data_IF_308168054909
#
_entry.id   IF_308168054909
#
_cell.length_a   1.000
_cell.length_b   1.000
_cell.length_c   1.000
_cell.angle_alpha   90.00
_cell.angle_beta   90.00
_cell.angle_gamma   90.00
#
_symmetry.space_group_name_H-M   'P 1'
#
loop_
_entity.id
_entity.type
_entity.pdbx_description
1 polymer ?
#
# COMPACT_ATOMS: atom_id res chain seq x y z
N UNK A 1 -13.87 19.46 -3.12
CA UNK A 1 -14.82 19.06 -2.26
C UNK A 1 -14.78 17.27 -2.68
N UNK A 2 -13.79 16.41 -2.26
CA UNK A 2 -13.51 14.60 -2.14
C UNK A 2 -15.25 14.46 -2.29
N UNK A 3 -15.98 14.00 -3.15
CA UNK A 3 -16.97 13.50 -3.26
C UNK A 3 -17.01 12.04 -2.99
N UNK A 4 -17.75 11.22 -2.73
CA UNK A 4 -18.10 9.98 -3.07
C UNK A 4 -17.96 8.94 -4.85
N UNK A 5 -17.12 8.36 -5.22
CA UNK A 5 -16.82 7.64 -6.01
C UNK A 5 -17.73 6.79 -6.52
N UNK A 6 -18.57 6.01 -6.79
CA UNK A 6 -19.28 5.17 -7.39
C UNK A 6 -18.98 4.43 -8.29
N UNK A 7 -17.80 3.37 -8.25
CA UNK A 7 -16.66 2.27 -9.71
C UNK A 7 -17.20 1.39 -10.19
N UNK A 8 -16.80 0.92 -11.35
CA UNK A 8 -17.33 0.21 -12.29
C UNK A 8 -16.37 -1.31 -12.30
N UNK A 9 -16.62 -2.15 -13.21
CA UNK A 9 -15.26 -2.63 -13.43
C UNK A 9 -14.68 -2.24 -14.58
N UNK A 10 -15.04 -0.98 -15.46
CA UNK A 10 -14.31 -0.73 -16.37
C UNK A 10 -12.90 0.72 -16.04
N UNK A 11 -12.94 0.99 -14.16
CA UNK A 11 -12.42 2.04 -14.09
C UNK A 11 -10.98 0.82 -13.06
N UNK A 12 -10.99 -0.18 -13.16
CA UNK A 12 -9.87 -1.12 -12.97
C UNK A 12 -9.02 -1.92 -14.11
N UNK A 13 -7.79 -1.35 -14.27
CA UNK A 13 -6.77 -2.53 -15.26
C UNK A 13 -5.75 -3.25 -14.25
N UNK A 14 -5.43 -4.06 -15.17
CA UNK A 14 -4.35 -5.04 -14.90
C UNK A 14 -3.21 -4.33 -15.24
N UNK A 15 -2.27 -4.17 -14.30
CA UNK A 15 -0.86 -3.81 -14.34
C UNK A 15 0.04 -4.45 -13.79
N UNK A 16 1.13 -4.88 -14.40
CA UNK A 16 2.71 -5.36 -13.83
C UNK A 16 2.94 -4.92 -13.01
N UNK A 17 3.11 -5.30 -11.80
CA UNK A 17 3.46 -4.98 -10.33
C UNK A 17 5.24 -5.77 -10.44
N UNK A 18 6.06 -5.00 -9.45
CA UNK A 18 7.32 -5.44 -8.76
C UNK A 18 6.99 -7.11 -8.13
N UNK A 19 6.17 -7.84 -7.68
CA UNK A 19 5.73 -9.07 -7.09
C UNK A 19 4.91 -9.75 -7.90
N UNK A 20 4.55 -9.30 -9.27
CA UNK A 20 3.30 -10.21 -10.17
C UNK A 20 2.24 -8.95 -10.55
N UNK A 21 1.21 -9.30 -11.28
CA UNK A 21 0.09 -8.65 -11.46
C UNK A 21 -0.76 -7.73 -10.54
N UNK A 22 -1.31 -6.80 -10.70
CA UNK A 22 -1.91 -5.94 -9.67
C UNK A 22 -2.83 -5.12 -10.15
N UNK A 23 -4.29 -5.53 -9.59
CA UNK A 23 -5.45 -4.36 -10.04
C UNK A 23 -4.44 -3.16 -9.67
N UNK A 24 -5.22 -2.08 -10.56
CA UNK A 24 -5.01 -0.58 -10.49
C UNK A 24 -6.19 -0.08 -10.92
N UNK A 25 -6.39 0.94 -10.48
CA UNK A 25 -7.36 2.24 -10.86
C UNK A 25 -7.15 3.08 -11.44
N UNK A 26 -7.85 4.29 -12.06
CA UNK A 26 -7.54 5.79 -12.71
C UNK A 26 -7.49 6.95 -11.56
N UNK A 27 -7.54 6.65 -10.38
CA UNK A 27 -7.62 7.11 -9.24
C UNK A 27 -7.10 7.91 -9.14
N UNK A 28 -6.15 9.63 -9.39
CA UNK A 28 -4.59 9.84 -8.85
C UNK A 28 -4.86 10.23 -7.40
N UNK A 29 -3.31 9.81 -6.30
CA UNK A 29 -3.42 10.24 -5.21
C UNK A 29 -3.73 8.96 -4.35
N UNK A 30 -4.24 9.42 -3.41
CA UNK A 30 -4.81 8.88 -2.32
C UNK A 30 -6.17 7.92 -2.60
N UNK A 31 -6.61 7.00 -2.94
CA UNK A 31 -7.99 6.68 -2.72
C UNK A 31 -8.23 5.76 -1.91
N UNK A 32 -9.42 5.86 -1.41
CA UNK A 32 -10.01 4.22 -0.17
C UNK A 32 -10.92 3.62 -1.42
N UNK A 33 -10.54 2.17 -1.36
CA UNK A 33 -12.19 1.44 -2.34
C UNK A 33 -12.66 0.48 -1.52
N UNK A 34 -14.05 0.90 -1.12
CA UNK A 34 -14.47 -0.58 -0.61
C UNK A 34 -15.31 -1.38 -2.21
N UNK A 35 -14.60 -2.63 -1.40
CA UNK A 35 -15.62 -3.70 -2.56
C UNK A 35 -16.59 -4.08 -1.77
N UNK A 36 -17.80 -4.10 -1.90
CA UNK A 36 -19.07 -4.45 -1.13
C UNK A 36 -20.16 -5.37 -2.03
N UNK A 37 -21.12 -5.85 -1.09
CA UNK A 37 -22.11 -6.65 -1.96
C UNK A 37 -23.55 -6.70 -1.03
N UNK A 38 -24.53 -6.43 -2.00
CA UNK A 38 -25.65 -5.80 -1.67
C UNK A 38 -26.15 -7.28 -0.51
N UNK A 39 -25.93 -8.32 -0.60
CA UNK A 39 -26.26 -9.54 -0.39
C UNK A 39 -25.49 -9.98 1.00
N UNK A 40 -24.43 -9.46 1.41
CA UNK A 40 -23.73 -9.49 2.77
C UNK A 40 -24.25 -8.58 3.85
N UNK A 41 -24.18 -8.99 4.77
CA UNK A 41 -24.55 -8.65 6.41
C UNK A 41 -23.82 -7.68 6.77
N UNK A 42 -22.93 -7.78 6.75
CA UNK A 42 -21.29 -7.36 7.37
C UNK A 42 -21.37 -5.96 6.17
N UNK A 43 -21.07 -6.40 4.71
CA UNK A 43 -21.31 -5.00 4.10
C UNK A 43 -22.37 -4.10 4.44
N UNK A 44 -23.48 -4.48 5.01
CA UNK A 44 -24.62 -3.45 5.51
C UNK A 44 -24.09 -2.32 6.46
N UNK A 45 -23.23 -3.42 7.47
CA UNK A 45 -22.39 -2.18 8.30
C UNK A 45 -21.79 -1.21 8.06
N UNK A 46 -21.03 -1.62 7.05
CA UNK A 46 -19.55 -0.65 6.69
C UNK A 46 -20.04 0.29 5.96
N UNK A 47 -20.98 0.11 5.18
CA UNK A 47 -21.34 1.14 3.83
C UNK A 47 -21.61 2.10 4.58
N UNK A 48 -22.66 2.50 6.03
CA UNK A 48 -22.95 3.74 6.12
C UNK A 48 -22.03 4.26 6.83
N UNK A 49 -21.32 3.92 7.34
CA UNK A 49 -19.91 4.27 7.79
C UNK A 49 -18.86 4.73 6.91
N UNK A 50 -18.73 3.90 6.03
CA UNK A 50 -17.68 4.41 4.93
C UNK A 50 -18.40 5.37 4.26
N UNK A 51 -19.51 6.09 3.69
CA UNK A 51 -20.35 7.20 3.54
C UNK A 51 -20.01 8.21 4.09
N UNK A 52 -19.32 8.14 4.95
CA UNK A 52 -19.07 9.83 5.99
C UNK A 52 -17.93 9.69 6.83
N UNK A 53 -16.97 8.92 5.09
CA UNK A 53 -15.73 9.21 5.25
C UNK A 53 -15.40 10.84 4.16
N UNK A 54 -16.06 10.76 3.24
CA UNK A 54 -15.78 11.83 2.08
C UNK A 54 -16.40 13.65 2.94
N UNK A 55 -15.22 14.40 2.87
CA UNK A 55 -15.41 15.48 3.30
C UNK A 55 -14.68 15.52 4.23
N UNK A 56 -14.30 14.17 5.66
CA UNK A 56 -13.65 14.47 7.22
C UNK A 56 -12.25 14.65 6.46
N UNK A 57 -11.54 13.80 5.33
CA UNK A 57 -10.35 13.28 5.58
C UNK A 57 -9.84 14.44 4.43
N UNK A 58 -9.36 15.50 4.33
CA UNK A 58 -8.66 15.90 2.94
C UNK A 58 -7.57 15.13 2.44
N UNK A 59 -7.36 15.52 1.18
CA UNK A 59 -6.25 14.79 -0.11
C UNK A 59 -6.85 13.47 -0.22
N UNK A 60 -7.84 12.83 0.27
CA UNK A 60 -8.19 11.73 -0.07
C UNK A 60 -9.63 11.20 -0.78
N UNK A 61 -9.27 10.28 -2.04
CA UNK A 61 -10.67 10.09 -2.72
C UNK A 61 -11.44 8.95 -1.87
N UNK A 62 -12.90 8.80 -2.17
CA UNK A 62 -13.05 7.65 -1.86
C UNK A 62 -14.31 6.89 -2.87
N UNK A 63 -14.02 6.00 -2.82
CA UNK A 63 -14.45 4.93 -3.83
C UNK A 63 -15.24 3.65 -3.63
N UNK A 64 -16.42 3.41 -4.17
CA UNK A 64 -17.25 2.26 -3.53
C UNK A 64 -17.95 1.28 -5.24
N UNK A 65 -17.27 0.21 -4.50
CA UNK A 65 -17.52 -1.14 -5.92
C UNK A 65 -18.47 -2.04 -5.51
N UNK A 66 -19.76 -2.03 -5.79
CA UNK A 66 -20.27 -3.57 -6.15
C UNK A 66 -20.18 -4.36 -6.75
N UNK A 67 -19.36 -5.87 -6.00
CA UNK A 67 -19.23 -6.64 -6.53
C UNK A 67 -20.10 -7.95 -7.21
N UNK A 68 -21.71 -7.63 -7.09
CA UNK A 68 -22.99 -8.17 -6.97
C UNK A 68 -23.08 -7.75 -8.38
N UNK A 69 -22.77 -6.72 -9.02
CA UNK A 69 -23.11 -6.19 -10.64
C UNK A 69 -21.97 -6.11 -11.43
N UNK A 70 -20.49 -6.24 -10.58
CA UNK A 70 -19.38 -5.83 -11.08
C UNK A 70 -18.52 -6.87 -10.93
N UNK A 71 -19.01 -8.26 -11.65
CA UNK A 71 -18.22 -9.29 -11.58
C UNK A 71 -17.18 -9.58 -12.22
N UNK A 72 -16.85 -8.61 -13.42
CA UNK A 72 -15.55 -8.06 -13.90
C UNK A 72 -14.36 -8.36 -13.11
N UNK A 73 -14.84 -7.09 -11.84
CA UNK A 73 -13.87 -6.74 -10.87
C UNK A 73 -13.07 -8.22 -10.21
N UNK A 74 -14.12 -9.29 -9.89
CA UNK A 74 -13.63 -10.07 -8.93
C UNK A 74 -12.91 -11.06 -10.11
N UNK A 75 -12.86 -11.31 -11.35
CA UNK A 75 -12.50 -12.30 -12.59
C UNK A 75 -10.85 -11.87 -12.43
N UNK A 76 -10.93 -10.05 -12.92
CA UNK A 76 -9.37 -9.69 -12.99
C UNK A 76 -8.56 -9.81 -11.90
N UNK A 77 -9.29 -9.78 -10.69
CA UNK A 77 -8.06 -9.97 -9.50
C UNK A 77 -7.61 -10.89 -9.13
N UNK A 78 -8.33 -12.25 -9.63
CA UNK A 78 -7.98 -13.47 -9.29
C UNK A 78 -6.53 -13.73 -10.18
N UNK A 79 -6.08 -13.11 -10.47
CA UNK A 79 -4.60 -13.32 -11.26
C UNK A 79 -3.75 -12.24 -11.10
N UNK A 80 -4.24 -11.33 -9.54
CA UNK A 80 -3.10 -10.11 -9.08
C UNK A 80 -2.61 -11.32 -7.71
N UNK A 81 -1.68 -10.22 -7.67
CA UNK A 81 -1.03 -10.89 -6.11
C UNK A 81 -2.39 -10.36 -4.55
N UNK A 82 -3.50 -9.93 -4.88
CA UNK A 82 -4.00 -9.49 -3.89
C UNK A 82 -5.80 -9.77 -4.67
N UNK A 83 -5.93 -10.84 -4.33
CA UNK A 83 -7.47 -11.46 -5.05
C UNK A 83 -8.35 -10.82 -4.29
N UNK A 84 -9.28 -10.53 -4.96
CA UNK A 84 -10.42 -10.06 -3.93
C UNK A 84 -11.44 -11.54 -3.52
N UNK A 85 -11.39 -12.30 -2.50
CA UNK A 85 -12.05 -13.67 -2.04
C UNK A 85 -12.89 -13.35 -1.36
N UNK A 86 -13.19 -12.24 -0.60
CA UNK A 86 -14.32 -12.05 0.50
C UNK A 86 -14.73 -10.35 0.40
N UNK A 87 -15.80 -10.21 0.66
CA UNK A 87 -16.30 -8.73 1.47
C UNK A 87 -16.90 -8.89 2.67
N UNK A 88 -16.58 -7.55 2.85
CA UNK A 88 -16.24 -6.18 2.75
C UNK A 88 -15.14 -5.99 2.26
N UNK A 89 -13.84 -5.78 1.73
CA UNK A 89 -13.04 -5.58 1.38
C UNK A 89 -12.43 -4.16 0.51
N UNK A 90 -11.23 -3.63 1.81
CA UNK A 90 -11.32 -2.17 1.77
C UNK A 90 -9.35 -2.47 1.29
N UNK A 91 -9.36 -1.39 0.24
CA UNK A 91 -7.87 -1.34 -0.11
C UNK A 91 -7.63 0.63 -0.34
N UNK A 92 -6.75 0.41 0.17
CA UNK A 92 -5.87 1.88 -0.51
C UNK A 92 -5.25 1.86 -1.25
N UNK A 93 -5.50 2.93 -2.65
CA UNK A 93 -4.75 2.89 -4.10
C UNK A 93 -4.03 3.76 -3.54
N UNK A 94 -2.30 4.18 -3.86
CA UNK A 94 -1.48 5.45 -4.14
C UNK A 94 -1.52 5.34 -5.54
N UNK A 95 -1.75 6.65 -6.53
CA UNK A 95 -1.62 6.84 -7.60
C UNK A 95 -2.16 5.95 -8.57
N UNK A 96 -3.16 5.13 -8.31
CA UNK A 96 -4.37 4.25 -9.01
C UNK A 96 -3.33 2.81 -8.83
N UNK A 97 -2.17 2.97 -7.61
CA UNK A 97 -1.60 1.51 -7.65
C UNK A 97 -2.47 0.68 -6.03
N UNK A 98 -2.44 -0.76 -6.00
CA UNK A 98 -3.46 -0.98 -4.61
C UNK A 98 -1.39 -0.69 -3.95
N UNK A 99 -1.54 -0.24 -2.74
CA UNK A 99 -0.78 -0.15 -1.91
C UNK A 99 -0.87 -0.96 -0.61
N UNK A 100 -1.78 -0.62 0.33
CA UNK A 100 -2.29 -1.77 1.23
C UNK A 100 -3.96 -1.94 1.71
N UNK A 101 -4.39 -2.85 2.32
CA UNK A 101 -5.37 -3.48 2.37
C UNK A 101 -5.49 -2.95 4.01
N UNK A 102 -7.40 -2.50 4.29
CA UNK A 102 -7.54 -1.92 5.88
C UNK A 102 -8.03 -3.53 6.23
N UNK A 103 -8.04 -3.37 7.21
CA UNK A 103 -8.53 -4.78 7.94
C UNK A 103 -8.85 -4.50 9.20
N UNK A 104 -8.76 -3.56 9.78
CA UNK A 104 -9.30 -3.10 10.89
C UNK A 104 -10.80 -3.17 11.24
N UNK A 105 -11.04 -2.97 12.29
CA UNK A 105 -13.01 -2.52 12.96
C UNK A 105 -13.45 -1.90 11.61
N UNK A 106 -14.47 -2.00 11.38
CA UNK A 106 -15.76 -1.10 11.01
C UNK A 106 -15.96 -0.13 12.02
N UNK A 107 -14.82 0.87 12.06
CA UNK A 107 -15.33 2.15 12.38
C UNK A 107 -14.61 3.57 11.62
N UNK A 108 -15.26 4.32 12.33
CA UNK A 108 -15.41 5.51 11.47
C UNK A 108 -13.93 6.30 11.61
N UNK A 109 -13.42 6.46 13.05
CA UNK A 109 -12.22 7.16 13.50
C UNK A 109 -11.05 6.22 13.07
N UNK A 110 -11.39 4.71 13.21
CA UNK A 110 -10.03 3.89 12.77
C UNK A 110 -10.01 3.66 11.63
N UNK A 111 -11.01 4.06 10.59
CA UNK A 111 -10.79 4.15 9.00
C UNK A 111 -9.96 5.63 8.70
N UNK A 112 -10.30 6.73 9.71
CA UNK A 112 -9.92 7.97 9.26
C UNK A 112 -7.90 7.98 9.65
N UNK A 113 -7.81 7.34 11.06
CA UNK A 113 -6.67 7.31 11.27
C UNK A 113 -5.62 6.31 10.80
N UNK A 114 -6.06 5.28 9.88
CA UNK A 114 -5.17 4.09 9.12
C UNK A 114 -4.77 5.25 8.16
N UNK A 115 -5.85 6.26 7.46
CA UNK A 115 -5.86 7.12 5.86
C UNK A 115 -4.23 7.90 6.20
N UNK A 116 -4.70 8.61 7.25
CA UNK A 116 -4.00 9.42 8.14
C UNK A 116 -2.82 8.89 8.16
N UNK A 117 -2.70 7.70 8.80
CA UNK A 117 -0.83 7.21 9.41
C UNK A 117 -0.47 6.93 8.14
N UNK A 118 -1.02 6.52 7.18
CA UNK A 118 -0.29 5.82 6.17
C UNK A 118 0.16 6.94 4.86
N UNK A 119 -0.43 7.74 4.98
CA UNK A 119 -0.52 9.14 4.00
C UNK A 119 1.04 10.22 5.03
N UNK A 120 1.12 10.41 6.24
CA UNK A 120 2.19 10.66 7.18
C UNK A 120 3.30 9.65 6.61
N UNK A 121 3.43 8.50 7.03
CA UNK A 121 4.40 7.17 6.54
C UNK A 121 4.72 7.64 5.17
N UNK A 122 4.02 7.26 4.27
CA UNK A 122 4.55 7.75 2.70
C UNK A 122 5.54 8.98 2.53
N UNK A 123 4.48 9.84 2.82
CA UNK A 123 5.77 11.43 2.97
C UNK A 123 6.97 11.34 3.53
N UNK A 124 6.71 10.63 4.75
CA UNK A 124 8.24 10.51 5.67
C UNK A 124 9.16 9.69 4.49
N UNK A 125 9.00 8.69 4.37
CA UNK A 125 9.69 7.61 3.21
C UNK A 125 10.22 8.72 2.24
N UNK A 126 9.19 9.24 1.47
CA UNK A 126 9.84 10.12 0.33
C UNK A 126 10.72 11.24 1.00
N UNK A 127 10.78 11.60 2.15
CA UNK A 127 11.40 12.62 2.66
C UNK A 127 13.34 12.10 2.18
N UNK A 128 12.79 10.75 2.62
CA UNK A 128 14.25 9.92 3.43
C UNK A 128 14.93 9.14 2.41
N UNK A 129 14.05 9.34 1.14
CA UNK A 129 14.39 8.79 -0.36
C UNK A 129 14.86 10.06 -1.24
N UNK A 130 14.57 11.33 -0.98
CA UNK A 130 14.79 12.47 -1.85
C UNK A 130 16.42 13.17 -1.12
N UNK A 131 16.65 12.45 0.69
CA UNK A 131 17.68 13.22 0.81
C UNK A 131 18.94 11.95 0.02
N UNK A 132 19.51 12.77 -1.37
CA UNK A 132 20.78 12.04 -2.10
C UNK A 132 21.54 11.72 -0.56
N UNK A 133 21.43 10.45 -0.18
CA UNK A 133 22.66 9.71 0.17
C UNK A 133 23.85 10.40 -0.40
N UNK A 134 24.56 11.34 -0.34
CA UNK A 134 25.85 11.55 -0.72
C UNK A 134 26.82 10.51 -1.11
N UNK A 135 26.70 9.98 -2.12
CA UNK A 135 27.86 9.14 -1.99
C UNK A 135 29.31 8.92 -1.93
N UNK A 136 29.82 8.95 -1.18
CA UNK A 136 30.86 9.44 -0.46
C UNK A 136 32.04 9.28 -1.94
N UNK A 137 32.67 9.83 -2.68
CA UNK A 137 33.75 9.77 -3.89
C UNK A 137 34.64 8.71 -3.84
N UNK A 138 34.81 8.25 -2.48
CA UNK A 138 35.86 7.23 -2.18
C UNK A 138 35.00 5.68 -2.45
N UNK A 139 34.18 5.45 -2.54
CA UNK A 139 33.33 4.16 -2.61
C UNK A 139 33.85 3.48 -1.40
N UNK A 140 33.40 3.88 0.03
CA UNK A 140 34.01 3.16 1.19
C UNK A 140 33.30 4.15 2.16
N UNK A 141 32.36 2.79 2.82
CA UNK A 141 31.91 2.26 4.01
C UNK A 141 31.31 3.82 4.90
N UNK A 142 30.14 3.67 4.79
CA UNK A 142 29.68 5.22 5.97
C UNK A 142 30.47 4.88 7.14
N UNK A 143 30.74 6.62 7.60
CA UNK A 143 31.68 6.14 8.98
C UNK A 143 30.72 5.74 9.94
N UNK A 144 29.80 5.23 10.60
CA UNK A 144 29.50 4.66 11.17
C UNK A 144 29.49 2.76 11.12
N UNK A 145 30.35 2.15 10.15
CA UNK A 145 30.72 1.26 10.01
C UNK A 145 32.64 1.22 10.52
N UNK A 146 32.33 -0.62 10.92
CA UNK A 146 33.99 -0.67 11.64
C UNK A 146 34.88 -1.19 10.50
N UNK A 147 34.34 -1.80 9.65
CA UNK A 147 35.25 -1.90 8.12
C UNK A 147 33.96 -2.88 7.00
N UNK A 148 34.72 -3.57 6.22
CA UNK A 148 33.96 -4.31 5.46
C UNK A 148 33.75 -5.81 5.73
N UNK A 149 32.70 -6.53 5.62
CA UNK A 149 32.46 -7.67 6.74
C UNK A 149 33.05 -8.83 5.41
N UNK A 150 33.78 -9.48 6.06
CA UNK A 150 34.36 -10.49 5.18
C UNK A 150 33.37 -11.69 4.54
N UNK A 151 33.10 -12.02 3.89
CA UNK A 151 32.19 -12.91 3.20
C UNK A 151 32.87 -13.93 2.57
N UNK A 152 33.12 -14.77 2.98
CA UNK A 152 33.76 -15.79 1.59
C UNK A 152 32.53 -17.17 1.75
N UNK A 153 32.08 -16.99 0.41
CA UNK A 153 31.32 -17.71 0.18
C UNK A 153 29.64 -17.38 0.40
N UNK A 154 28.25 -17.88 0.68
CA UNK A 154 27.32 -17.88 0.70
C UNK A 154 26.43 -17.51 2.43
N UNK A 155 27.84 -18.03 3.23
CA UNK A 155 27.23 -17.34 4.35
C UNK A 155 28.33 -16.05 5.27
N UNK A 156 27.79 -15.40 6.16
CA UNK A 156 28.64 -14.72 6.61
C UNK A 156 28.77 -14.64 8.08
N UNK A 157 28.77 -15.88 8.74
CA UNK A 157 28.76 -16.03 10.13
C UNK A 157 30.14 -16.31 10.83
N UNK A 158 31.32 -15.10 10.56
CA UNK A 158 32.40 -14.97 11.64
C UNK A 158 32.30 -14.00 12.60
N UNK A 159 32.96 -14.64 14.11
CA UNK A 159 33.20 -14.10 15.27
C UNK A 159 33.68 -12.56 15.13
N UNK A 160 33.17 -11.25 15.69
CA UNK A 160 33.24 -10.26 15.34
C UNK A 160 34.89 -9.65 15.09
N UNK A 161 35.49 -10.03 15.86
CA UNK A 161 37.17 -9.45 15.73
C UNK A 161 37.50 -10.33 14.39
N UNK A 162 37.17 -11.65 13.78
CA UNK A 162 37.71 -12.12 12.33
C UNK A 162 37.05 -11.47 11.17
N UNK A 163 35.91 -11.05 11.64
CA UNK A 163 34.91 -10.38 10.47
C UNK A 163 34.80 -8.88 9.72
N UNK A 164 36.37 -8.16 10.23
CA UNK A 164 36.31 -7.59 9.52
C UNK A 164 37.93 -7.14 9.94
N UNK A 165 38.57 -6.82 8.65
CA UNK A 165 40.00 -6.63 8.58
C UNK A 165 40.64 -5.57 9.20
N UNK A 166 41.65 -5.08 9.91
CA UNK A 166 41.94 -4.22 10.58
C UNK A 166 42.68 -3.60 9.35
N UNK A 167 42.19 -2.53 9.30
CA UNK A 167 42.95 -1.16 8.75
C UNK A 167 44.03 -1.26 8.98
N UNK A 168 45.10 -1.20 8.40
CA UNK A 168 46.48 -0.65 9.13
C UNK A 168 46.70 0.84 8.58
#
# INVERSE_FOLDING_TARGET
MSGLLFLSSDDFVLSKGTKGTILCTSIPGFSLILFYSTQCPHCQHLIPIFKKLPGTIGGCQFGMVNVSTNKNCIRMSKDTIAPITYVPYVVLYVNGRPFMRYGGPAELSEIKRFVIDVAQKIETKQKFSNENVREDPRGRIPAYTIGIPKCEGDECYFPFNEAYTKLN
#
